data_IF_080410478040
#
_entry.id   IF_080410478040
#
_cell.length_a   1.000
_cell.length_b   1.000
_cell.length_c   1.000
_cell.angle_alpha   90.00
_cell.angle_beta   90.00
_cell.angle_gamma   90.00
#
_symmetry.space_group_name_H-M   'P 1'
#
loop_
_entity.id
_entity.type
_entity.pdbx_description
1 polymer ?
#
# COMPACT_ATOMS: atom_id res chain seq x y z
N UNK A 1 47.57 6.91 -22.25
CA UNK A 1 48.07 6.07 -22.79
C UNK A 1 49.17 5.95 -24.01
N UNK A 2 49.21 7.11 -24.43
CA UNK A 2 50.31 7.59 -25.93
C UNK A 2 51.90 7.13 -24.94
N UNK A 3 52.07 7.75 -23.75
CA UNK A 3 52.93 7.53 -23.17
C UNK A 3 53.62 6.20 -23.16
N UNK A 4 52.69 5.24 -22.96
CA UNK A 4 53.31 3.30 -23.01
C UNK A 4 53.59 3.22 -24.22
N UNK A 5 52.39 4.02 -25.70
CA UNK A 5 53.53 3.49 -27.15
C UNK A 5 54.88 4.46 -27.54
N UNK A 6 54.97 5.71 -26.67
CA UNK A 6 55.98 6.63 -27.41
C UNK A 6 56.99 5.75 -26.25
N UNK A 7 57.16 4.37 -24.88
CA UNK A 7 57.98 3.71 -24.19
C UNK A 7 58.36 4.98 -23.12
N UNK A 8 57.70 5.91 -22.84
CA UNK A 8 58.16 6.69 -21.87
C UNK A 8 57.92 6.63 -20.32
N UNK A 9 56.66 5.41 -20.13
CA UNK A 9 56.60 4.34 -19.18
C UNK A 9 56.59 2.96 -19.48
N UNK A 10 56.84 2.06 -18.37
CA UNK A 10 57.75 0.49 -18.34
C UNK A 10 56.37 0.05 -18.37
N UNK A 11 54.88 0.28 -17.04
CA UNK A 11 53.79 -0.27 -17.07
C UNK A 11 52.51 0.64 -16.63
N UNK A 12 51.59 0.37 -16.69
CA UNK A 12 50.07 0.89 -16.32
C UNK A 12 49.51 -0.42 -15.55
N UNK A 13 48.78 0.38 -14.39
CA UNK A 13 47.86 -0.56 -13.61
C UNK A 13 46.46 -0.46 -13.41
N UNK A 14 46.11 0.91 -14.31
CA UNK A 14 44.99 1.57 -14.16
C UNK A 14 43.91 1.64 -15.47
N UNK A 15 44.54 1.48 -16.71
CA UNK A 15 43.66 1.38 -17.61
C UNK A 15 43.26 -0.37 -18.02
N UNK A 16 42.05 0.06 -18.74
CA UNK A 16 41.12 -1.30 -18.49
C UNK A 16 40.97 -1.49 -20.31
N UNK A 17 41.45 -2.53 -20.44
CA UNK A 17 41.20 -3.56 -22.28
C UNK A 17 40.38 -2.65 -22.88
N UNK A 18 40.69 -2.06 -24.25
CA UNK A 18 39.44 -2.04 -24.94
C UNK A 18 39.73 -2.89 -26.58
N UNK A 19 38.79 -2.56 -27.39
CA UNK A 19 39.28 -2.60 -28.72
C UNK A 19 40.28 -2.08 -29.88
N UNK A 20 40.18 -1.21 -29.33
CA UNK A 20 41.31 0.05 -30.07
C UNK A 20 42.41 -0.11 -29.29
N UNK A 21 42.63 -0.44 -27.94
CA UNK A 21 43.37 -0.69 -27.02
C UNK A 21 44.34 -1.69 -27.53
N UNK A 22 44.03 -2.87 -26.97
CA UNK A 22 44.34 -3.91 -27.97
C UNK A 22 45.62 -4.15 -29.13
N UNK A 23 45.29 -3.24 -30.15
CA UNK A 23 45.86 -3.22 -31.38
C UNK A 23 47.37 -2.46 -31.12
N UNK A 24 47.52 -2.07 -29.82
CA UNK A 24 48.89 -0.69 -29.72
C UNK A 24 49.32 -1.48 -28.60
N UNK A 25 48.98 -1.83 -27.58
CA UNK A 25 49.52 -2.67 -26.02
C UNK A 25 48.80 -3.63 -25.85
N UNK A 26 49.96 -4.56 -25.48
CA UNK A 26 49.35 -6.30 -24.57
C UNK A 26 49.13 -5.81 -23.14
N UNK A 27 48.33 -6.82 -22.95
CA UNK A 27 47.36 -6.49 -21.05
C UNK A 27 48.03 -8.11 -20.80
N UNK A 28 48.15 -8.34 -19.79
CA UNK A 28 48.65 -9.29 -18.72
C UNK A 28 47.33 -9.39 -18.63
N UNK A 29 46.64 -10.80 -17.89
CA UNK A 29 45.66 -11.06 -17.66
C UNK A 29 44.70 -10.37 -16.73
N UNK A 30 43.80 -9.82 -17.01
CA UNK A 30 42.91 -9.46 -16.25
C UNK A 30 42.23 -9.85 -15.38
N UNK A 31 42.27 -9.60 -14.05
CA UNK A 31 41.20 -9.84 -12.82
C UNK A 31 39.86 -9.51 -13.32
N UNK A 32 38.65 -9.54 -13.30
CA UNK A 32 37.78 -9.50 -13.23
C UNK A 32 37.65 -7.84 -12.79
N UNK A 33 37.59 -6.97 -13.41
CA UNK A 33 36.69 -5.80 -13.06
C UNK A 33 35.34 -5.75 -13.49
N UNK A 34 34.44 -5.28 -12.90
CA UNK A 34 33.15 -5.22 -13.09
C UNK A 34 32.81 -4.22 -14.36
N UNK A 35 33.00 -4.84 -15.37
CA UNK A 35 32.63 -4.02 -16.59
C UNK A 35 31.74 -2.83 -16.69
N UNK A 36 30.59 -2.42 -16.48
CA UNK A 36 30.12 -1.50 -16.07
C UNK A 36 28.98 -1.85 -15.13
N UNK A 37 28.70 -0.79 -14.06
CA UNK A 37 27.75 -0.48 -13.55
C UNK A 37 26.86 0.51 -13.49
N UNK A 38 25.64 0.48 -13.27
CA UNK A 38 24.53 1.66 -13.07
C UNK A 38 24.69 1.80 -11.87
N UNK A 39 25.35 3.01 -11.46
CA UNK A 39 25.34 4.13 -10.45
C UNK A 39 23.41 4.85 -10.44
N UNK A 40 22.36 3.83 -9.75
CA UNK A 40 21.47 4.84 -9.90
C UNK A 40 21.69 5.74 -8.28
N UNK A 41 20.63 6.79 -7.99
CA UNK A 41 20.09 7.26 -6.77
C UNK A 41 19.02 5.99 -6.23
N UNK A 42 19.37 6.07 -4.80
CA UNK A 42 18.40 5.05 -4.41
C UNK A 42 17.32 5.64 -4.37
N UNK A 43 16.10 5.39 -4.42
CA UNK A 43 15.01 5.32 -4.72
C UNK A 43 14.31 5.77 -3.34
N UNK A 44 13.52 7.03 -3.17
CA UNK A 44 12.83 7.53 -2.29
C UNK A 44 11.49 6.76 -1.71
N UNK A 45 11.68 6.44 -0.51
CA UNK A 45 10.71 4.99 0.23
C UNK A 45 9.28 6.31 -0.16
N UNK A 46 8.39 5.19 0.04
CA UNK A 46 7.15 6.16 0.10
C UNK A 46 6.77 7.03 1.41
N UNK A 47 6.09 8.23 1.54
CA UNK A 47 5.91 8.77 2.55
C UNK A 47 5.22 7.40 3.86
N UNK A 48 5.42 7.30 4.93
CA UNK A 48 5.21 6.57 6.16
C UNK A 48 3.93 6.66 6.71
N UNK A 49 3.60 8.41 6.80
CA UNK A 49 2.25 8.56 6.97
C UNK A 49 1.21 7.40 6.25
N UNK A 50 1.41 7.02 4.60
CA UNK A 50 0.49 6.64 4.22
C UNK A 50 0.51 4.99 4.35
N UNK A 51 1.80 4.44 5.15
CA UNK A 51 1.35 3.01 5.79
C UNK A 51 0.72 2.42 6.17
N UNK A 52 -0.28 3.23 7.02
CA UNK A 52 -2.04 2.59 7.66
C UNK A 52 -2.74 1.94 6.38
N UNK A 53 -2.94 2.63 5.61
CA UNK A 53 -3.74 2.62 4.01
C UNK A 53 -3.25 1.71 3.01
N UNK A 54 -2.13 1.17 3.42
CA UNK A 54 -1.01 0.26 2.36
C UNK A 54 -1.78 -1.10 2.49
N UNK A 55 -2.16 -1.92 3.52
CA UNK A 55 -1.90 -3.11 3.51
C UNK A 55 -3.31 -3.81 2.36
N UNK A 56 -3.93 -2.57 2.15
CA UNK A 56 -5.36 -2.94 0.94
C UNK A 56 -5.34 -1.94 0.21
N UNK A 57 -5.87 -2.29 -0.90
CA UNK A 57 -5.76 -2.26 -2.57
C UNK A 57 -7.29 -1.21 -2.25
N UNK A 58 -7.08 0.21 -2.62
CA UNK A 58 -8.17 1.41 -2.70
C UNK A 58 -9.66 0.23 -3.23
N UNK A 59 -9.69 -0.40 -4.10
CA UNK A 59 -10.82 -1.30 -4.32
C UNK A 59 -11.10 -2.01 -3.05
N UNK A 60 -10.64 -2.65 -1.79
CA UNK A 60 -10.96 -2.93 -0.46
C UNK A 60 -11.54 -1.71 0.08
N UNK A 61 -10.48 -0.66 0.14
CA UNK A 61 -11.66 0.74 0.81
C UNK A 61 -12.62 0.76 0.61
N UNK A 62 -12.86 0.86 -0.92
CA UNK A 62 -14.03 1.44 -1.29
C UNK A 62 -15.50 0.45 -1.19
N UNK A 63 -15.05 -0.83 -1.46
CA UNK A 63 -16.20 -1.95 -1.30
C UNK A 63 -16.08 -1.63 0.63
N UNK A 64 -15.11 -1.63 1.43
CA UNK A 64 -15.38 -1.75 3.03
C UNK A 64 -16.53 -0.58 2.91
N UNK A 65 -16.52 1.04 2.79
CA UNK A 65 -16.77 2.14 2.78
C UNK A 65 -18.24 1.50 2.29
N UNK A 66 -18.39 0.91 0.79
CA UNK A 66 -19.83 0.56 0.44
C UNK A 66 -20.30 -0.26 1.41
N UNK A 67 -19.84 -1.43 2.17
CA UNK A 67 -20.63 -2.11 2.83
C UNK A 67 -21.31 -1.54 4.16
N UNK A 68 -20.28 -0.19 4.44
CA UNK A 68 -21.29 -0.03 6.01
C UNK A 68 -22.12 0.91 5.84
N UNK A 69 -22.31 1.98 4.57
CA UNK A 69 -23.43 2.62 4.16
C UNK A 69 -24.61 1.30 3.76
N UNK A 70 -24.10 0.34 3.01
CA UNK A 70 -25.75 -0.55 2.83
C UNK A 70 -25.96 -1.14 4.29
N UNK A 71 -24.82 -1.72 5.07
CA UNK A 71 -25.52 -2.16 6.42
C UNK A 71 -26.78 -1.13 7.50
N UNK A 72 -25.81 0.30 7.11
CA UNK A 72 -26.30 1.51 7.83
C UNK A 72 -28.06 2.17 7.50
N UNK A 73 -27.78 1.99 5.85
CA UNK A 73 -29.09 2.01 5.05
C UNK A 73 -30.35 0.74 5.46
N UNK A 74 -29.76 -0.71 5.62
CA UNK A 74 -30.60 -1.40 5.91
C UNK A 74 -30.99 -1.68 7.29
N UNK A 75 -29.99 -1.07 8.68
CA UNK A 75 -30.38 -0.96 9.57
C UNK A 75 -31.21 0.41 9.60
N UNK A 76 -31.07 1.16 9.10
CA UNK A 76 -32.14 2.09 9.27
C UNK A 76 -33.74 2.14 8.49
N UNK A 77 -33.82 1.34 7.54
CA UNK A 77 -35.07 0.48 6.80
C UNK A 77 -35.89 -0.26 7.60
N UNK A 78 -35.33 -1.14 8.38
CA UNK A 78 -35.94 -2.30 9.49
C UNK A 78 -36.54 -1.09 10.67
N UNK A 79 -35.63 -0.37 11.10
CA UNK A 79 -36.13 0.56 12.34
C UNK A 79 -37.30 1.29 11.90
N UNK A 80 -37.36 2.02 10.70
CA UNK A 80 -38.78 2.81 10.15
C UNK A 80 -39.75 1.54 9.65
N UNK A 81 -39.32 0.46 9.48
CA UNK A 81 -40.73 -0.66 9.35
C UNK A 81 -41.04 -0.68 9.96
N UNK A 82 -39.99 -0.94 11.33
CA UNK A 82 -40.75 -1.23 13.24
C UNK A 82 -41.42 -0.32 13.50
N UNK A 83 -40.76 1.47 13.47
CA UNK A 83 -41.68 2.28 13.72
C UNK A 83 -42.95 2.78 13.40
N UNK A 84 -43.15 2.17 12.18
CA UNK A 84 -44.25 2.15 11.76
C UNK A 84 -45.49 1.11 12.45
N UNK A 85 -45.02 -0.06 12.16
CA UNK A 85 -45.81 -1.21 12.96
C UNK A 85 -46.23 -1.01 14.39
N UNK A 86 -45.22 -0.46 15.43
CA UNK A 86 -45.09 -0.80 16.39
C UNK A 86 -45.41 1.44 17.54
N UNK A 87 -45.62 2.13 16.73
CA UNK A 87 -45.87 3.40 17.16
C UNK A 87 -44.61 3.80 17.72
N UNK A 88 -43.47 3.85 17.77
CA UNK A 88 -42.47 3.40 18.48
C UNK A 88 -41.16 4.58 18.14
N UNK A 89 -40.36 5.38 18.76
CA UNK A 89 -39.70 6.25 18.28
C UNK A 89 -38.63 6.26 17.10
N UNK A 90 -38.77 7.25 16.09
CA UNK A 90 -38.15 7.19 14.82
C UNK A 90 -36.80 7.25 14.44
N UNK A 91 -36.06 6.60 14.67
CA UNK A 91 -34.41 6.81 14.60
C UNK A 91 -33.40 7.56 13.52
N UNK A 92 -32.94 8.11 13.88
CA UNK A 92 -32.10 9.01 12.89
C UNK A 92 -30.98 8.24 12.12
N UNK A 93 -31.17 8.73 11.09
CA UNK A 93 -30.33 7.79 9.73
C UNK A 93 -28.63 8.15 10.12
N UNK A 94 -28.02 9.28 10.99
CA UNK A 94 -27.15 9.57 11.21
C UNK A 94 -26.51 8.32 12.31
N UNK A 95 -27.47 8.15 13.44
CA UNK A 95 -27.07 7.25 14.28
C UNK A 95 -27.24 5.50 13.97
N UNK A 96 -27.63 5.02 12.70
CA UNK A 96 -28.08 4.03 12.43
C UNK A 96 -26.61 3.84 11.32
N UNK A 97 -26.10 4.84 10.72
CA UNK A 97 -24.76 5.13 10.29
C UNK A 97 -23.30 4.84 11.80
N UNK A 98 -23.51 5.68 12.62
CA UNK A 98 -22.59 5.77 13.43
C UNK A 98 -22.53 4.36 14.14
N UNK A 99 -23.76 3.43 14.09
CA UNK A 99 -23.52 2.27 14.38
C UNK A 99 -22.85 1.22 13.92
N UNK A 100 -23.37 1.20 12.53
CA UNK A 100 -22.80 0.32 11.40
C UNK A 100 -21.12 0.80 11.33
N UNK A 101 -20.73 2.25 11.66
CA UNK A 101 -19.49 2.00 11.52
C UNK A 101 -18.43 1.94 12.84
N UNK A 102 -19.44 2.34 14.09
CA UNK A 102 -18.93 1.50 15.48
C UNK A 102 -18.71 -0.03 15.49
N UNK A 103 -19.60 -0.90 14.71
CA UNK A 103 -19.60 -2.22 14.55
C UNK A 103 -18.31 -2.52 13.92
N UNK A 104 -18.01 -2.04 12.85
CA UNK A 104 -16.73 -2.45 12.22
C UNK A 104 -15.45 -1.90 13.20
N UNK A 105 -15.41 -1.33 13.79
CA UNK A 105 -14.28 -0.75 14.67
C UNK A 105 -14.52 -1.17 15.51
N UNK A 106 -14.95 -2.09 16.60
CA UNK A 106 -15.34 -3.27 17.59
C UNK A 106 -15.59 -2.11 18.82
N UNK A 107 -16.18 -1.15 18.47
CA UNK A 107 -16.60 -0.12 19.46
C UNK A 107 -18.34 0.17 19.02
N UNK A 108 -19.37 -0.34 19.24
CA UNK A 108 -20.51 -0.09 18.99
C UNK A 108 -20.64 0.63 20.16
N UNK A 109 -21.38 2.15 20.12
CA UNK A 109 -22.22 2.58 21.07
C UNK A 109 -23.01 1.60 21.78
N UNK A 110 -23.34 2.28 23.27
CA UNK A 110 -24.13 1.45 23.85
C UNK A 110 -25.43 1.77 23.83
N UNK A 111 -26.28 0.80 23.83
CA UNK A 111 -28.16 0.97 23.36
C UNK A 111 -28.43 1.36 22.63
N UNK A 112 -28.47 0.55 20.91
CA UNK A 112 -29.74 0.72 20.32
C UNK A 112 -30.70 -0.90 20.96
N UNK A 113 -31.57 -0.44 20.97
CA UNK A 113 -32.69 -1.60 21.58
C UNK A 113 -33.24 -2.32 20.74
N UNK A 114 -32.48 -3.74 20.66
CA UNK A 114 -32.33 -4.66 19.69
C UNK A 114 -33.25 -5.71 20.06
N UNK A 115 -34.39 -6.02 19.93
CA UNK A 115 -35.24 -7.30 19.43
C UNK A 115 -34.57 -8.13 18.87
N UNK A 116 -34.19 -9.05 19.85
CA UNK A 116 -33.48 -10.61 18.51
C UNK A 116 -32.84 -11.10 17.69
N UNK A 117 -33.36 -10.03 16.54
CA UNK A 117 -33.32 -10.14 15.36
C UNK A 117 -32.14 -9.17 14.63
N UNK A 118 -32.09 -7.79 15.21
CA UNK A 118 -31.25 -6.85 14.87
C UNK A 118 -29.55 -7.33 15.54
N UNK A 119 -29.62 -8.23 16.43
CA UNK A 119 -28.23 -9.02 17.10
C UNK A 119 -27.52 -9.80 16.21
N UNK A 120 -28.46 -10.83 15.35
CA UNK A 120 -28.06 -11.39 14.40
C UNK A 120 -27.15 -11.19 13.79
N UNK A 121 -27.43 -9.99 12.51
CA UNK A 121 -26.74 -9.37 11.48
C UNK A 121 -25.17 -8.83 11.97
N UNK A 122 -24.72 -8.82 13.65
CA UNK A 122 -24.00 -7.70 13.84
C UNK A 122 -23.09 -9.26 13.89
N UNK A 123 -23.57 -10.64 14.37
CA UNK A 123 -23.17 -11.79 14.75
C UNK A 123 -22.14 -12.54 13.99
N UNK A 124 -22.54 -11.90 12.78
CA UNK A 124 -22.31 -13.21 11.18
C UNK A 124 -21.66 -12.52 10.29
N UNK A 125 -21.13 -11.24 10.62
CA UNK A 125 -19.63 -10.56 10.23
C UNK A 125 -18.67 -10.29 10.93
#
# INVERSE_FOLDING_TARGET
MGLLQREEKDFCTVAGPSAGRLKVTEYARGYPSDMVTVISLKPTTLPQYLSLVRPFSGQVWMAMVGSVVFSGLMLWTLQKLWAFATGDRDVQLNLALLYSWGALLEQPPPELFIHGFGQVINTWF
#
